data_IF_921154382387
#
_entry.id   IF_921154382387
#
_cell.length_a   1.000
_cell.length_b   1.000
_cell.length_c   1.000
_cell.angle_alpha   90.00
_cell.angle_beta   90.00
_cell.angle_gamma   90.00
#
_symmetry.space_group_name_H-M   'P 1'
#
loop_
_entity.id
_entity.type
_entity.pdbx_description
1 polymer ?
#
# COMPACT_ATOMS: atom_id res chain seq x y z
N UNK A 1 -20.58 -6.48 0.36
CA UNK A 1 -20.54 -7.65 -0.37
C UNK A 1 -19.99 -7.51 -1.77
N UNK A 2 -21.14 -7.28 -2.48
CA UNK A 2 -20.55 -6.65 -3.84
C UNK A 2 -19.39 -5.33 -4.30
N UNK A 3 -19.65 -3.87 -3.38
CA UNK A 3 -18.96 -3.19 -3.83
C UNK A 3 -17.79 -3.18 -3.44
N UNK A 4 -17.42 -4.64 -2.41
CA UNK A 4 -15.86 -4.92 -2.07
C UNK A 4 -15.28 -5.63 -2.90
N UNK A 5 -16.08 -6.59 -3.79
CA UNK A 5 -14.94 -7.44 -5.02
C UNK A 5 -15.24 -6.57 -6.11
N UNK A 6 -15.94 -5.48 -6.18
CA UNK A 6 -15.98 -4.21 -7.72
C UNK A 6 -14.39 -3.80 -6.95
N UNK A 7 -14.37 -3.26 -6.09
CA UNK A 7 -13.54 -2.45 -5.77
C UNK A 7 -12.16 -2.97 -5.72
N UNK A 8 -12.13 -4.37 -5.25
CA UNK A 8 -10.75 -5.46 -5.23
C UNK A 8 -10.85 -5.65 -7.08
N UNK A 9 -11.67 -6.04 -7.62
CA UNK A 9 -11.27 -6.11 -8.91
C UNK A 9 -10.38 -5.07 -10.11
N UNK A 10 -10.84 -4.05 -9.54
CA UNK A 10 -10.73 -2.70 -10.12
C UNK A 10 -9.62 -2.46 -9.86
N UNK A 11 -8.81 -2.54 -8.56
CA UNK A 11 -7.48 -2.66 -7.91
C UNK A 11 -6.57 -3.36 -8.69
N UNK A 12 -7.21 -5.02 -8.86
CA UNK A 12 -6.73 -5.53 -9.65
C UNK A 12 -6.19 -5.72 -11.27
N UNK A 13 -7.55 -5.05 -11.94
CA UNK A 13 -7.09 -4.82 -13.23
C UNK A 13 -6.36 -3.58 -13.60
N UNK A 14 -6.38 -2.27 -12.38
CA UNK A 14 -5.10 -1.14 -12.60
C UNK A 14 -4.10 -1.79 -12.56
N UNK A 15 -3.74 -2.68 -12.02
CA UNK A 15 -2.36 -3.66 -12.05
C UNK A 15 -1.88 -4.58 -13.43
N UNK A 16 -3.07 -5.07 -13.78
CA UNK A 16 -3.03 -6.31 -14.47
C UNK A 16 -4.00 -5.76 -15.42
N UNK A 17 -3.79 -5.10 -17.02
CA UNK A 17 -4.41 -4.38 -17.38
C UNK A 17 -5.03 -5.33 -18.15
N UNK A 18 -6.69 -6.32 -18.35
CA UNK A 18 -6.62 -7.48 -19.10
C UNK A 18 -7.25 -7.01 -20.52
N UNK A 19 -6.59 -7.50 -21.45
CA UNK A 19 -7.22 -7.29 -23.15
C UNK A 19 -9.08 -7.81 -23.26
N UNK A 20 -9.26 -8.16 -21.40
CA UNK A 20 -10.65 -8.84 -22.00
C UNK A 20 -11.29 -9.08 -20.38
N UNK A 21 -12.70 -9.36 -20.48
CA UNK A 21 -13.41 -9.60 -19.09
C UNK A 21 -13.25 -10.93 -18.74
N UNK A 22 -12.92 -11.26 -17.40
CA UNK A 22 -12.74 -12.64 -16.98
C UNK A 22 -13.96 -13.09 -16.18
N UNK A 23 -14.41 -14.16 -16.49
CA UNK A 23 -15.64 -14.77 -15.82
C UNK A 23 -14.95 -15.46 -14.27
N UNK A 24 -15.25 -14.00 -13.69
CA UNK A 24 -14.58 -14.65 -12.18
C UNK A 24 -15.94 -14.44 -11.01
N UNK A 25 -16.43 -15.01 -10.52
CA UNK A 25 -17.04 -15.37 -9.62
C UNK A 25 -16.50 -15.08 -7.89
N UNK A 26 -17.68 -13.75 -7.12
CA UNK A 26 -17.24 -14.25 -5.74
C UNK A 26 -18.02 -15.07 -4.50
N UNK A 27 -17.43 -16.18 -4.77
CA UNK A 27 -18.65 -17.52 -3.89
C UNK A 27 -18.19 -18.41 -5.24
N UNK A 28 -18.81 -19.78 -4.77
CA UNK A 28 -18.81 -20.75 -5.11
C UNK A 28 -20.03 -21.35 -6.10
N UNK A 29 -20.32 -21.13 -7.27
CA UNK A 29 -21.72 -21.04 -8.15
C UNK A 29 -21.64 -22.73 -8.73
N UNK A 30 -20.26 -23.26 -9.40
CA UNK A 30 -19.59 -24.17 -9.59
C UNK A 30 -20.20 -23.82 -11.55
N UNK A 31 -20.49 -22.38 -11.88
CA UNK A 31 -20.42 -22.23 -13.10
C UNK A 31 -19.29 -21.73 -13.70
N UNK A 32 -18.77 -20.54 -12.95
CA UNK A 32 -17.69 -19.65 -13.20
C UNK A 32 -16.53 -20.47 -13.25
N UNK A 33 -15.84 -19.78 -14.12
CA UNK A 33 -14.24 -20.54 -14.65
C UNK A 33 -13.44 -20.41 -13.48
N UNK A 34 -13.36 -18.75 -12.85
CA UNK A 34 -12.60 -18.79 -11.62
C UNK A 34 -14.20 -18.28 -10.34
N UNK A 35 -13.51 -19.51 -9.79
CA UNK A 35 -14.54 -19.07 -8.40
C UNK A 35 -13.34 -18.59 -7.35
N UNK A 36 -13.65 -17.77 -6.57
CA UNK A 36 -13.25 -17.48 -5.09
C UNK A 36 -14.28 -17.50 -3.73
N UNK A 37 -13.91 -18.61 -2.78
CA UNK A 37 -14.68 -18.77 -2.01
C UNK A 37 -14.72 -17.13 -1.09
N UNK A 38 -15.95 -17.33 -0.86
CA UNK A 38 -16.46 -16.40 0.43
C UNK A 38 -16.46 -16.23 1.35
N UNK A 39 -16.09 -15.68 2.44
CA UNK A 39 -15.98 -15.85 4.06
C UNK A 39 -17.53 -15.58 4.50
N UNK A 40 -18.21 -16.51 5.43
CA UNK A 40 -19.68 -16.30 5.89
C UNK A 40 -19.18 -15.30 6.95
N UNK A 41 -18.02 -14.57 7.21
CA UNK A 41 -18.12 -13.57 8.07
C UNK A 41 -18.69 -12.63 7.75
N UNK A 42 -18.84 -11.83 9.00
CA UNK A 42 -19.84 -10.26 9.19
C UNK A 42 -19.10 -9.49 9.38
N UNK A 43 -17.38 -9.52 9.55
CA UNK A 43 -16.64 -8.85 9.86
C UNK A 43 -16.78 -7.21 9.88
N UNK A 44 -16.77 -6.97 8.23
CA UNK A 44 -17.51 -5.77 7.47
C UNK A 44 -18.55 -4.93 7.32
N UNK A 45 -19.58 -5.71 8.13
CA UNK A 45 -21.00 -5.26 8.62
C UNK A 45 -21.10 -4.30 9.89
N UNK A 46 -19.76 -5.00 10.56
CA UNK A 46 -19.37 -4.32 11.92
C UNK A 46 -18.37 -3.22 11.73
N UNK A 47 -17.92 -2.41 13.38
CA UNK A 47 -16.27 -1.40 13.13
C UNK A 47 -15.49 -2.07 13.82
N UNK A 48 -15.17 -3.36 14.03
CA UNK A 48 -14.24 -3.94 15.00
C UNK A 48 -12.90 -3.86 13.68
N UNK A 49 -11.62 -3.32 14.28
CA UNK A 49 -10.40 -2.70 13.62
C UNK A 49 -9.35 -4.02 13.48
N UNK A 50 -10.05 -5.51 13.83
CA UNK A 50 -9.02 -6.81 13.52
C UNK A 50 -10.37 -7.49 13.47
N UNK A 51 -9.91 -8.45 12.72
CA UNK A 51 -10.14 -9.68 12.46
C UNK A 51 -10.51 -10.51 14.09
N UNK A 52 -11.48 -11.53 14.06
CA UNK A 52 -11.69 -12.06 15.79
C UNK A 52 -10.51 -13.37 15.81
N UNK A 53 -10.44 -14.07 14.28
CA UNK A 53 -9.28 -15.29 14.56
C UNK A 53 -8.03 -15.05 13.74
N UNK A 54 -7.40 -15.97 14.38
CA UNK A 54 -5.77 -15.46 13.83
C UNK A 54 -5.69 -16.02 12.47
N UNK A 55 -4.76 -15.27 12.16
CA UNK A 55 -4.63 -15.49 10.71
C UNK A 55 -4.31 -17.19 10.05
N UNK A 56 -4.88 -17.93 9.12
CA UNK A 56 -3.90 -19.05 8.80
C UNK A 56 -2.99 -18.70 7.62
N UNK A 57 -1.82 -19.98 7.73
CA UNK A 57 -0.74 -19.25 6.82
C UNK A 57 -0.22 -20.39 5.37
N UNK A 58 -0.10 -20.18 4.34
CA UNK A 58 -0.14 -20.73 3.28
C UNK A 58 1.17 -20.38 3.01
N UNK A 59 1.72 -21.21 1.63
CA UNK A 59 3.14 -21.05 1.50
C UNK A 59 2.73 -20.65 -0.17
N UNK A 60 3.16 -19.75 -1.18
CA UNK A 60 2.87 -19.42 -2.27
C UNK A 60 4.35 -19.07 -2.94
N UNK A 61 4.53 -19.44 -3.92
CA UNK A 61 5.90 -19.67 -4.19
C UNK A 61 7.12 -19.10 -3.37
N UNK A 62 7.20 -20.14 -2.42
CA UNK A 62 8.23 -20.29 -1.25
C UNK A 62 7.89 -18.83 -0.15
N UNK A 63 7.15 -18.11 -0.15
CA UNK A 63 6.63 -17.61 0.47
C UNK A 63 5.09 -18.04 1.73
N UNK A 64 5.56 -17.57 2.78
CA UNK A 64 4.59 -17.78 3.92
C UNK A 64 3.70 -16.54 3.84
N UNK A 65 1.99 -16.48 3.80
CA UNK A 65 1.30 -15.61 3.12
C UNK A 65 0.76 -16.04 4.26
N UNK A 66 0.14 -14.68 5.15
CA UNK A 66 -1.08 -14.96 6.00
C UNK A 66 -2.74 -14.63 5.69
N UNK A 67 -3.48 -15.94 5.74
CA UNK A 67 -4.91 -15.65 5.26
C UNK A 67 -5.70 -15.31 6.48
N UNK A 68 -6.65 -14.39 6.67
CA UNK A 68 -7.66 -14.16 6.91
C UNK A 68 -9.31 -14.56 6.98
N UNK A 69 -9.93 -14.23 7.78
CA UNK A 69 -11.69 -14.86 7.14
C UNK A 69 -11.56 -16.41 6.66
N UNK A 70 -10.96 -17.36 7.25
CA UNK A 70 -10.56 -18.74 6.80
C UNK A 70 -11.35 -19.76 7.51
N UNK A 71 -11.68 -20.46 7.54
CA UNK A 71 -12.90 -21.25 8.09
C UNK A 71 -12.59 -22.21 8.49
N UNK A 72 -11.28 -23.09 7.76
CA UNK A 72 -10.50 -23.74 8.68
C UNK A 72 -9.32 -24.09 7.86
N UNK A 73 -8.31 -25.00 8.38
CA UNK A 73 -7.11 -25.60 7.61
C UNK A 73 -7.51 -26.03 6.81
N UNK A 74 -6.77 -25.67 5.10
CA UNK A 74 -7.08 -26.50 4.20
C UNK A 74 -5.70 -27.15 3.78
N UNK A 75 -5.74 -28.08 3.18
CA UNK A 75 -4.75 -28.72 2.57
C UNK A 75 -3.98 -28.27 1.08
N UNK A 76 -5.11 -27.73 0.82
CA UNK A 76 -4.73 -27.20 -0.66
C UNK A 76 -5.64 -25.80 -0.54
N UNK A 77 -5.09 -24.70 -1.17
CA UNK A 77 -5.99 -23.30 -1.15
C UNK A 77 -6.05 -22.62 -2.16
N UNK A 78 -5.43 -23.58 -3.48
CA UNK A 78 -6.08 -23.34 -4.82
C UNK A 78 -6.64 -24.39 -5.86
N UNK A 79 -7.24 -25.32 -6.10
CA UNK A 79 -7.99 -26.38 -6.94
C UNK A 79 -7.77 -25.69 -8.38
N UNK A 80 -7.57 -27.24 -9.10
CA UNK A 80 -7.75 -26.55 -10.62
C UNK A 80 -8.47 -28.05 -10.54
N UNK A 81 -9.68 -27.96 -11.38
CA UNK A 81 -10.75 -28.91 -11.62
C UNK A 81 -11.07 -28.66 -13.41
N UNK A 82 -10.58 -29.35 -14.42
CA UNK A 82 -10.87 -28.82 -15.98
C UNK A 82 -10.42 -27.60 -15.93
N UNK A 83 -11.31 -26.54 -17.10
CA UNK A 83 -10.93 -25.58 -16.92
C UNK A 83 -11.59 -24.68 -16.29
N UNK A 84 -11.70 -24.74 -14.83
CA UNK A 84 -12.13 -24.09 -13.75
C UNK A 84 -11.16 -23.80 -12.47
N UNK A 85 -10.58 -23.00 -11.55
CA UNK A 85 -10.13 -22.45 -10.87
C UNK A 85 -10.94 -22.50 -9.59
N UNK A 86 -10.93 -22.80 -8.29
CA UNK A 86 -11.49 -22.50 -7.18
C UNK A 86 -10.02 -22.03 -6.22
N UNK A 87 -10.24 -21.00 -5.85
CA UNK A 87 -9.32 -20.32 -4.65
C UNK A 87 -10.42 -20.40 -3.15
N UNK A 88 -9.76 -21.34 -2.61
CA UNK A 88 -10.78 -21.72 -1.35
C UNK A 88 -10.44 -20.35 -0.08
N UNK A 89 -9.70 -19.41 -0.66
CA UNK A 89 -9.68 -18.60 0.96
C UNK A 89 -9.84 -17.48 0.05
N UNK A 90 -10.13 -16.65 1.27
CA UNK A 90 -11.06 -15.42 0.84
C UNK A 90 -9.84 -14.25 0.54
N UNK A 91 -9.35 -14.37 0.05
CA UNK A 91 -8.31 -13.56 -1.19
C UNK A 91 -8.72 -11.80 -1.49
N UNK A 92 -10.84 -11.82 -2.05
CA UNK A 92 -10.72 -10.80 -1.86
C UNK A 92 -11.46 -9.60 -0.93
N UNK A 93 -11.93 -10.63 0.80
CA UNK A 93 -12.09 -10.21 1.84
C UNK A 93 -10.57 -9.33 2.70
N UNK A 94 -9.15 -10.52 2.24
CA UNK A 94 -8.23 -10.22 2.65
C UNK A 94 -7.09 -9.16 1.82
N UNK A 95 -7.70 -8.68 0.19
CA UNK A 95 -7.00 -7.60 -0.08
C UNK A 95 -8.17 -6.40 0.35
N UNK A 96 -9.32 -6.53 0.68
CA UNK A 96 -10.07 -5.39 0.79
C UNK A 96 -9.65 -4.59 2.20
N UNK A 97 -9.59 -5.31 3.64
CA UNK A 97 -9.35 -5.28 4.36
C UNK A 97 -7.64 -4.33 4.79
N UNK A 98 -7.06 -4.81 3.67
CA UNK A 98 -5.88 -4.14 3.66
C UNK A 98 -5.30 -2.36 2.66
N UNK A 99 -5.89 -2.52 1.68
CA UNK A 99 -6.37 -1.77 0.87
C UNK A 99 -7.13 -0.69 0.99
N UNK A 100 -8.66 -0.89 2.35
CA UNK A 100 -9.06 0.04 2.65
C UNK A 100 -8.77 1.27 3.57
N UNK A 101 -7.56 0.36 4.57
CA UNK A 101 -7.15 0.84 5.28
C UNK A 101 -8.46 1.02 6.85
N UNK A 102 -8.38 -0.30 6.52
CA UNK A 102 -9.77 -0.83 7.69
C UNK A 102 -9.19 -0.60 9.06
N UNK A 103 -8.00 -1.10 9.55
CA UNK A 103 -7.60 -1.40 11.01
C UNK A 103 -7.19 0.09 11.55
N UNK A 104 -6.98 1.10 10.25
CA UNK A 104 -6.40 2.16 10.54
C UNK A 104 -7.89 3.29 10.73
N UNK A 105 -8.52 3.00 9.85
CA UNK A 105 -9.94 3.68 9.98
C UNK A 105 -10.74 3.56 11.20
N UNK A 106 -10.59 2.02 11.98
CA UNK A 106 -11.83 1.85 12.70
C UNK A 106 -10.93 1.79 14.26
N UNK A 107 -9.50 1.74 14.09
CA UNK A 107 -9.02 1.92 15.66
C UNK A 107 -9.12 2.88 16.01
N UNK A 108 -9.17 2.80 17.23
CA UNK A 108 -9.06 4.02 18.52
C UNK A 108 -7.63 4.61 18.79
N UNK A 109 -7.10 3.92 18.53
CA UNK A 109 -5.31 3.94 18.65
C UNK A 109 -4.93 5.53 18.14
N UNK A 110 -4.39 5.87 18.18
CA UNK A 110 -3.87 7.07 17.69
C UNK A 110 -2.19 7.62 18.44
N UNK A 111 -1.42 7.82 17.49
CA UNK A 111 -0.18 8.11 17.79
C UNK A 111 0.26 9.74 18.45
N UNK A 112 1.25 10.39 18.76
CA UNK A 112 0.71 12.29 19.49
C UNK A 112 1.30 12.98 17.79
N UNK A 113 0.84 12.16 17.01
CA UNK A 113 0.30 13.14 15.43
C UNK A 113 -1.03 12.87 15.17
N UNK A 114 -1.53 11.77 15.67
CA UNK A 114 -3.08 11.51 15.60
C UNK A 114 -3.21 10.70 14.30
N UNK A 115 -2.27 9.40 14.05
CA UNK A 115 -2.33 8.26 12.82
C UNK A 115 -2.22 7.32 13.85
N UNK A 116 -2.58 6.40 13.06
CA UNK A 116 -2.76 4.48 13.40
C UNK A 116 -1.12 4.44 13.67
N UNK A 117 -1.21 4.01 15.14
CA UNK A 117 0.49 3.61 15.47
C UNK A 117 0.66 2.43 14.80
N UNK A 118 1.70 2.18 14.05
CA UNK A 118 2.77 1.02 13.84
C UNK A 118 2.41 -0.22 14.78
N UNK A 119 3.06 -0.16 15.92
CA UNK A 119 2.59 -0.75 16.74
C UNK A 119 1.45 -1.87 17.01
N UNK A 120 0.52 -0.94 16.61
CA UNK A 120 -1.11 -1.56 16.78
C UNK A 120 -1.57 -2.84 15.56
N UNK A 121 -0.74 -2.83 14.28
CA UNK A 121 -0.70 -2.97 12.94
C UNK A 121 -0.87 -4.28 13.37
N UNK A 122 -1.63 -5.53 12.68
CA UNK A 122 -1.50 -6.84 12.24
C UNK A 122 -0.02 -7.05 11.58
N UNK A 123 0.23 -6.34 10.35
CA UNK A 123 1.11 -6.56 10.15
C UNK A 123 2.67 -6.54 11.65
N UNK A 124 2.64 -6.00 12.46
CA UNK A 124 3.53 -5.92 13.50
C UNK A 124 3.42 -7.16 14.69
N UNK A 125 2.26 -7.26 14.81
CA UNK A 125 1.42 -8.41 15.87
C UNK A 125 1.83 -9.71 15.31
N UNK A 126 1.92 -10.05 13.87
CA UNK A 126 1.91 -11.05 13.44
C UNK A 126 3.79 -11.43 12.42
N UNK A 127 4.25 -10.53 12.67
CA UNK A 127 5.69 -10.24 11.78
C UNK A 127 5.97 -10.19 10.79
N UNK A 128 4.60 -10.17 10.11
CA UNK A 128 4.88 -9.76 8.36
C UNK A 128 5.09 -8.52 7.58
N UNK A 129 6.15 -7.31 8.06
CA UNK A 129 5.94 -6.34 7.74
C UNK A 129 6.40 -6.43 6.43
N UNK A 130 7.64 -6.68 5.75
CA UNK A 130 8.10 -6.96 5.17
C UNK A 130 7.66 -7.84 3.91
N UNK A 131 6.25 -8.27 4.02
CA UNK A 131 5.62 -9.08 3.05
C UNK A 131 4.80 -8.30 2.61
N UNK A 132 4.70 -8.23 1.30
CA UNK A 132 3.58 -7.76 0.59
C UNK A 132 2.39 -8.31 0.44
N UNK A 133 2.00 -8.29 1.31
CA UNK A 133 0.51 -9.86 1.22
C UNK A 133 -0.12 -9.60 0.21
N UNK A 134 -1.08 -8.28 -0.29
CA UNK A 134 -2.04 -7.69 -1.45
C UNK A 134 -1.30 -8.23 -2.67
N UNK A 135 0.03 -8.60 -2.90
CA UNK A 135 0.40 -8.47 -3.74
C UNK A 135 0.62 -10.07 -4.25
N UNK A 136 0.69 -10.94 -3.37
CA UNK A 136 0.46 -11.93 -3.38
C UNK A 136 -1.05 -12.30 -3.45
N UNK A 137 -1.90 -11.82 -2.58
CA UNK A 137 -3.10 -12.09 -3.20
C UNK A 137 -3.89 -12.07 -4.96
N UNK A 138 -2.84 -11.14 -5.30
CA UNK A 138 -2.93 -10.91 -6.87
C UNK A 138 -2.48 -11.73 -7.74
N UNK A 139 -1.06 -12.30 -7.13
CA UNK A 139 -0.66 -13.49 -7.98
C UNK A 139 -1.42 -14.35 -7.92
N UNK A 140 -2.13 -14.84 -7.13
CA UNK A 140 -2.88 -16.14 -7.08
C UNK A 140 -3.75 -15.89 -7.90
N UNK A 141 -4.78 -14.91 -7.82
CA UNK A 141 -5.77 -14.60 -9.04
C UNK A 141 -4.95 -14.26 -10.14
N UNK A 142 -4.00 -13.69 -10.05
CA UNK A 142 -3.35 -13.84 -11.58
C UNK A 142 -3.29 -15.68 -12.06
N UNK A 143 -2.20 -16.08 -11.65
CA UNK A 143 -2.20 -17.31 -11.65
C UNK A 143 -3.20 -18.03 -12.22
N UNK A 144 -4.04 -17.79 -11.56
CA UNK A 144 -5.31 -18.79 -11.42
C UNK A 144 -6.10 -18.60 -13.06
N UNK A 145 -6.05 -17.09 -13.14
CA UNK A 145 -7.02 -16.87 -14.39
C UNK A 145 -6.02 -17.12 -15.54
N UNK A 146 -4.68 -16.73 -15.85
CA UNK A 146 -3.37 -17.23 -16.75
C UNK A 146 -3.72 -18.68 -16.84
N UNK A 147 -3.67 -19.84 -16.25
CA UNK A 147 -3.79 -21.23 -16.00
C UNK A 147 -5.01 -21.84 -16.75
N UNK A 148 -6.06 -20.95 -16.18
CA UNK A 148 -7.45 -21.21 -17.02
C UNK A 148 -7.92 -20.89 -17.93
N UNK A 149 -7.32 -19.88 -18.67
CA UNK A 149 -7.71 -19.33 -20.19
C UNK A 149 -6.74 -18.92 -21.19
N UNK A 150 -5.32 -19.68 -20.80
CA UNK A 150 -4.29 -20.24 -21.16
C UNK A 150 -3.49 -18.49 -21.76
N UNK A 151 -3.43 -18.06 -21.27
CA UNK A 151 -2.96 -16.59 -21.70
C UNK A 151 -1.71 -16.46 -20.56
N UNK A 152 -1.26 -15.12 -21.23
CA UNK A 152 -0.49 -14.24 -19.85
C UNK A 152 -0.88 -13.11 -19.59
N UNK A 153 -1.10 -12.44 -18.26
CA UNK A 153 -1.23 -11.00 -17.70
C UNK A 153 -0.11 -10.24 -17.95
N UNK A 154 0.09 -9.32 -18.62
CA UNK A 154 1.02 -8.25 -18.26
C UNK A 154 0.02 -6.94 -17.11
N UNK A 155 1.64 -6.97 -16.28
CA UNK A 155 1.40 -5.99 -15.60
C UNK A 155 1.50 -4.73 -16.14
N UNK A 156 1.15 -3.81 -15.90
CA UNK A 156 1.57 -2.22 -16.30
C UNK A 156 2.72 -1.50 -15.23
N UNK A 157 2.88 -2.53 -13.76
CA UNK A 157 4.15 -2.13 -13.14
C UNK A 157 5.26 -2.80 -13.62
N UNK A 158 5.05 -4.00 -13.99
CA UNK A 158 6.40 -4.78 -14.52
C UNK A 158 6.62 -4.06 -15.64
N UNK A 159 7.58 -3.67 -16.01
CA UNK A 159 8.70 -3.33 -17.35
C UNK A 159 9.22 -4.29 -17.25
N UNK A 160 10.74 -4.21 -18.19
CA UNK A 160 11.71 -5.37 -18.34
C UNK A 160 12.51 -5.49 -16.95
N UNK A 161 11.84 -4.71 -15.91
CA UNK A 161 13.06 -4.85 -14.79
C UNK A 161 11.61 -5.69 -13.41
N UNK A 162 12.68 -6.15 -12.78
CA UNK A 162 12.27 -7.10 -11.42
C UNK A 162 11.06 -6.06 -10.51
N UNK A 163 11.60 -4.89 -10.75
CA UNK A 163 10.82 -3.85 -9.28
C UNK A 163 10.45 -2.43 -10.67
N UNK A 164 9.70 -1.60 -9.58
CA UNK A 164 9.29 -0.52 -10.32
C UNK A 164 9.33 0.29 -9.04
N UNK A 165 10.05 1.07 -9.49
CA UNK A 165 10.23 2.74 -8.35
C UNK A 165 9.40 3.88 -8.48
N UNK A 166 8.57 4.38 -7.65
CA UNK A 166 7.95 5.33 -7.47
C UNK A 166 8.95 6.44 -6.33
N UNK A 167 9.54 7.49 -7.08
CA UNK A 167 10.07 8.64 -6.38
C UNK A 167 9.00 9.72 -5.96
N UNK A 168 8.60 9.83 -4.53
CA UNK A 168 7.81 10.96 -3.78
C UNK A 168 8.67 11.79 -2.99
N UNK A 169 8.08 12.70 -3.17
CA UNK A 169 8.96 13.90 -2.50
C UNK A 169 7.84 14.23 -1.19
N UNK A 170 7.68 14.47 0.10
CA UNK A 170 6.79 14.97 0.87
C UNK A 170 6.99 16.21 1.19
N UNK A 171 6.78 17.29 0.86
CA UNK A 171 7.29 19.15 0.97
C UNK A 171 6.40 19.22 2.26
N UNK A 172 6.36 18.93 3.45
CA UNK A 172 5.63 19.61 4.38
C UNK A 172 6.13 20.61 5.15
N UNK A 173 7.48 21.55 4.83
CA UNK A 173 8.01 22.73 5.09
C UNK A 173 9.20 23.16 4.26
N UNK A 174 9.26 24.80 4.07
CA UNK A 174 10.51 25.31 3.09
C UNK A 174 10.57 26.35 3.91
N UNK A 175 10.28 26.12 5.07
CA UNK A 175 10.83 27.99 5.46
C UNK A 175 11.13 27.90 7.45
N UNK A 176 11.68 26.66 7.68
CA UNK A 176 12.39 26.54 9.01
C UNK A 176 13.13 25.89 9.03
N UNK A 177 14.16 25.32 8.27
CA UNK A 177 15.59 25.50 8.27
C UNK A 177 16.74 26.16 9.03
N UNK A 178 16.18 27.48 9.14
CA UNK A 178 16.80 28.43 9.95
C UNK A 178 16.55 27.55 11.27
N UNK A 179 15.63 27.55 11.92
CA UNK A 179 15.19 27.17 13.25
C UNK A 179 15.89 26.13 13.65
N UNK A 180 15.66 24.86 12.73
CA UNK A 180 16.45 23.25 13.06
C UNK A 180 17.99 23.66 12.81
N UNK A 181 18.75 24.31 11.98
CA UNK A 181 19.79 24.38 11.87
C UNK A 181 20.31 25.41 12.72
N UNK A 182 19.80 26.79 13.29
CA UNK A 182 19.65 27.55 14.14
C UNK A 182 20.33 26.66 15.13
N UNK A 183 19.67 25.85 15.56
CA UNK A 183 19.61 25.18 17.54
C UNK A 183 20.78 24.74 17.25
N UNK A 184 20.85 24.29 16.47
CA UNK A 184 22.17 23.05 16.06
C UNK A 184 23.67 23.89 16.40
N UNK A 185 23.68 25.12 15.46
CA UNK A 185 24.91 26.53 15.38
C UNK A 185 24.88 26.89 16.82
N UNK A 186 23.73 27.19 17.35
CA UNK A 186 23.99 27.63 18.21
C UNK A 186 24.88 26.68 19.65
N UNK A 187 24.42 25.60 19.82
CA UNK A 187 24.63 25.00 20.32
C UNK A 187 26.38 24.57 20.38
N UNK A 188 26.22 24.40 19.45
CA UNK A 188 28.07 24.60 18.95
C UNK A 188 28.84 25.65 18.85
N UNK A 189 28.12 26.79 19.17
CA UNK A 189 28.66 28.05 19.60
C UNK A 189 29.08 29.18 17.99
N UNK A 190 28.40 28.59 16.82
CA UNK A 190 29.19 28.76 15.27
C UNK A 190 28.04 29.72 15.19
N UNK A 191 28.62 31.19 15.61
CA UNK A 191 27.93 32.61 15.55
C UNK A 191 27.61 32.69 14.01
N UNK A 192 28.67 32.47 13.48
CA UNK A 192 28.81 32.42 11.38
C UNK A 192 27.40 32.15 11.08
N UNK A 193 27.57 31.19 11.28
CA UNK A 193 26.44 29.79 10.88
C UNK A 193 24.99 30.92 11.00
N UNK A 194 25.08 31.20 12.17
CA UNK A 194 23.10 31.49 12.93
C UNK A 194 23.35 32.58 12.30
N UNK A 195 24.14 33.58 12.33
CA UNK A 195 24.17 34.93 11.30
C UNK A 195 23.44 35.29 9.81
N UNK A 196 24.48 33.62 9.14
CA UNK A 196 23.67 33.58 7.99
C UNK A 196 21.94 33.46 7.77
N UNK A 197 21.92 32.16 8.55
CA UNK A 197 20.72 31.31 8.56
C UNK A 197 19.37 32.37 9.14
N UNK A 198 19.71 33.49 9.73
CA UNK A 198 19.03 34.61 9.94
C UNK A 198 18.93 35.39 8.87
N UNK A 199 20.06 35.74 8.51
CA UNK A 199 20.11 36.57 7.36
C UNK A 199 18.91 35.96 5.95
N UNK A 200 19.14 34.47 5.84
CA UNK A 200 18.58 33.80 4.52
C UNK A 200 16.91 33.86 4.96
N UNK A 201 16.49 33.64 6.11
CA UNK A 201 15.08 34.00 6.76
C UNK A 201 14.47 35.08 6.36
N UNK A 202 15.39 36.19 6.60
CA UNK A 202 14.86 37.77 5.79
C UNK A 202 14.87 37.75 5.07
N UNK A 203 15.88 37.03 4.02
CA UNK A 203 15.61 37.44 2.76
C UNK A 203 14.80 35.98 2.19
N UNK A 204 13.84 35.28 2.94
CA UNK A 204 12.97 34.52 2.37
C UNK A 204 13.76 33.29 1.16
N UNK A 205 15.08 33.10 1.41
CA UNK A 205 16.23 32.04 0.87
C UNK A 205 16.13 31.10 1.83
N UNK A 206 15.37 30.25 2.65
CA UNK A 206 15.80 29.88 3.16
C UNK A 206 16.44 27.97 2.75
N UNK A 207 16.97 27.75 3.40
CA UNK A 207 17.38 25.92 3.22
C UNK A 207 17.26 25.01 2.25
N UNK A 208 15.55 25.36 3.18
CA UNK A 208 14.43 24.13 2.85
C UNK A 208 13.58 24.63 1.05
N UNK A 209 13.91 25.52 1.14
CA UNK A 209 13.01 26.09 -0.16
C UNK A 209 13.96 25.81 -1.49
N UNK A 210 14.17 24.14 -1.70
CA UNK A 210 15.30 23.99 -2.49
C UNK A 210 14.46 23.21 -3.95
N UNK A 211 13.26 23.17 -4.30
CA UNK A 211 12.66 22.14 -4.62
C UNK A 211 12.84 22.24 -6.21
N UNK A 212 13.27 23.67 -6.34
CA UNK A 212 13.79 23.48 -7.83
C UNK A 212 15.15 22.84 -8.05
N UNK A 213 16.32 23.26 -6.99
CA UNK A 213 17.58 21.78 -7.08
C UNK A 213 17.04 20.57 -6.87
N UNK A 214 16.03 20.26 -5.72
CA UNK A 214 15.80 18.95 -6.10
C UNK A 214 15.26 18.04 -7.46
N UNK A 215 14.86 19.02 -8.09
CA UNK A 215 14.19 18.71 -9.11
C UNK A 215 14.86 18.49 -10.50
N UNK A 216 15.92 19.40 -10.04
CA UNK A 216 17.74 19.68 -11.68
C UNK A 216 18.07 18.31 -10.88
N UNK A 217 17.97 18.10 -9.51
CA UNK A 217 19.05 16.84 -9.24
C UNK A 217 18.26 15.35 -9.86
N UNK A 218 17.03 15.03 -9.46
CA UNK A 218 15.81 14.50 -9.89
C UNK A 218 16.09 14.03 -11.56
N UNK A 219 15.89 15.18 -12.31
CA UNK A 219 16.37 15.26 -13.88
C UNK A 219 17.41 14.44 -14.84
N UNK A 220 18.86 15.14 -13.81
CA UNK A 220 20.22 14.87 -14.27
C UNK A 220 20.51 13.00 -13.81
N UNK A 221 19.62 12.14 -13.16
CA UNK A 221 19.55 11.04 -12.88
C UNK A 221 18.34 10.27 -14.14
N UNK A 222 18.09 11.40 -14.71
CA UNK A 222 16.79 10.61 -15.74
C UNK A 222 15.90 10.36 -14.96
N UNK A 223 15.05 10.26 -13.96
CA UNK A 223 14.13 9.87 -13.21
C UNK A 223 13.04 11.19 -13.16
N UNK A 224 11.87 10.05 -13.00
CA UNK A 224 10.46 10.90 -12.52
C UNK A 224 10.43 10.62 -11.23
N UNK A 225 9.61 11.85 -10.65
CA UNK A 225 9.09 11.98 -9.24
C UNK A 225 8.05 12.59 -9.25
N UNK A 226 7.52 12.71 -7.90
CA UNK A 226 6.09 13.23 -7.28
C UNK A 226 6.71 13.96 -6.39
N UNK A 227 6.23 15.10 -6.53
CA UNK A 227 5.66 16.21 -5.04
C UNK A 227 4.58 16.29 -4.21
N UNK A 228 4.55 15.58 -3.00
CA UNK A 228 3.31 15.96 -2.48
C UNK A 228 3.21 17.23 -1.59
N UNK A 229 2.92 18.41 -1.95
CA UNK A 229 3.26 19.51 -1.14
C UNK A 229 1.36 19.22 0.05
N UNK A 230 2.25 19.78 1.24
CA UNK A 230 1.45 20.31 2.62
C UNK A 230 0.80 21.71 2.52
N UNK A 231 -0.23 21.78 1.45
CA UNK A 231 -0.88 23.44 1.97
C UNK A 231 -1.29 23.52 3.03
N UNK A 232 -0.35 23.87 3.59
CA UNK A 232 -1.15 24.76 4.92
C UNK A 232 -1.89 26.35 4.56
N UNK A 233 -2.80 26.19 5.53
CA UNK A 233 -3.57 26.87 5.23
C UNK A 233 -3.03 28.85 6.61
N UNK A 234 -1.85 28.45 6.32
CA UNK A 234 -1.11 29.69 7.15
C UNK A 234 -0.61 30.68 6.03
N UNK A 235 -1.02 31.68 5.74
CA UNK A 235 -1.50 32.77 5.04
C UNK A 235 0.13 33.27 4.60
N UNK A 236 1.00 32.52 3.51
CA UNK A 236 2.15 32.94 2.65
C UNK A 236 2.05 34.14 1.84
N UNK A 237 2.50 34.91 3.08
CA UNK A 237 2.38 36.44 2.41
C UNK A 237 3.85 36.28 1.83
N UNK A 238 3.96 36.32 0.48
CA UNK A 238 5.41 36.84 -0.02
C UNK A 238 5.71 37.89 0.53
#
# INVERSE_FOLDING_TARGET
MEAIFQYVLAQFYAIYSPGQVFDIQYGLDKQSRIQIHRSESTFFENTAPFPEKAPVYYTWQNQKIAFWFTSSELKEFVTYVDDKAIIQVDIIANVFYYLSGWQEYYSSQRDTYGRFPYAESLQKKYGFITVPVVNYYFDILKTAIERVYGLELKSVLARKAPFTTCLTHDIDNCQTAWRVEGVSALKQGNWSVLSKLLKQKITNQDNWFNVPEVMQQVQNYGVQSTFFFLANHQNITG
#
